data_IF_206893660367
#
_entry.id   IF_206893660367
#
_cell.length_a   1.000
_cell.length_b   1.000
_cell.length_c   1.000
_cell.angle_alpha   90.00
_cell.angle_beta   90.00
_cell.angle_gamma   90.00
#
_symmetry.space_group_name_H-M   'P 1'
#
loop_
_entity.id
_entity.type
_entity.pdbx_description
1 polymer ?
#
# COMPACT_ATOMS: atom_id res chain seq x y z
N UNK A 1 -61.11 -45.18 7.42
CA UNK A 1 -59.52 -44.94 7.85
C UNK A 1 -59.00 -44.55 6.44
N UNK A 2 -58.40 -43.28 6.84
CA UNK A 2 -57.91 -42.28 5.96
C UNK A 2 -56.32 -42.25 6.20
N UNK A 3 -55.53 -42.56 5.31
CA UNK A 3 -54.58 -42.67 5.62
C UNK A 3 -53.69 -41.74 4.53
N UNK A 4 -52.87 -40.53 5.57
CA UNK A 4 -52.15 -39.13 5.08
C UNK A 4 -50.88 -39.50 4.47
N UNK A 5 -50.58 -39.54 2.93
CA UNK A 5 -49.40 -39.54 2.50
C UNK A 5 -48.71 -38.65 2.56
N UNK A 6 -47.94 -38.29 3.53
CA UNK A 6 -46.79 -37.00 3.88
C UNK A 6 -45.79 -37.04 2.85
N UNK A 7 -45.17 -36.13 1.51
CA UNK A 7 -44.64 -35.99 0.84
C UNK A 7 -43.63 -35.07 0.88
N UNK A 8 -42.15 -35.46 1.58
CA UNK A 8 -41.09 -34.93 1.73
C UNK A 8 -40.34 -34.19 0.99
N UNK A 9 -40.43 -32.69 0.43
CA UNK A 9 -39.96 -32.44 -0.09
C UNK A 9 -38.55 -31.64 0.03
N UNK A 10 -37.26 -32.94 -0.87
CA UNK A 10 -35.88 -32.26 -0.53
C UNK A 10 -35.45 -31.21 -1.30
N UNK A 11 -35.49 -30.00 -0.48
CA UNK A 11 -34.80 -28.96 -1.09
C UNK A 11 -33.14 -29.35 -1.69
N UNK A 12 -33.06 -29.57 -2.73
CA UNK A 12 -31.71 -29.67 -3.22
C UNK A 12 -31.16 -27.97 -3.29
N UNK A 13 -29.49 -28.03 -2.33
CA UNK A 13 -29.31 -27.04 -2.44
C UNK A 13 -27.95 -26.94 -3.39
N UNK A 14 -28.18 -25.86 -4.47
CA UNK A 14 -26.88 -25.95 -5.81
C UNK A 14 -26.01 -25.08 -5.27
N UNK A 15 -25.19 -25.58 -4.90
CA UNK A 15 -23.58 -24.74 -4.16
C UNK A 15 -23.31 -24.69 -5.90
N UNK A 16 -23.45 -23.00 -6.16
CA UNK A 16 -22.77 -22.33 -7.01
C UNK A 16 -21.44 -22.19 -7.03
N UNK A 17 -20.45 -23.15 -7.32
CA UNK A 17 -19.11 -23.02 -7.84
C UNK A 17 -18.45 -21.33 -7.98
N UNK A 18 -17.88 -20.59 -7.30
CA UNK A 18 -17.64 -19.22 -7.79
C UNK A 18 -16.57 -19.43 -8.99
N UNK A 19 -16.76 -18.81 -9.84
CA UNK A 19 -15.79 -18.83 -10.73
C UNK A 19 -13.88 -18.48 -10.28
N UNK A 20 -13.07 -19.22 -10.98
CA UNK A 20 -12.14 -19.12 -10.20
C UNK A 20 -11.44 -18.13 -10.93
N UNK A 21 -11.02 -17.36 -10.04
CA UNK A 21 -10.44 -15.54 -10.18
C UNK A 21 -9.01 -15.84 -10.66
N UNK A 22 -8.69 -15.53 -12.20
CA UNK A 22 -7.78 -15.70 -13.03
C UNK A 22 -7.47 -14.41 -13.27
N UNK A 23 -6.81 -13.66 -12.29
CA UNK A 23 -6.57 -12.67 -12.66
C UNK A 23 -4.97 -12.69 -13.18
N UNK A 24 -4.69 -12.38 -14.85
CA UNK A 24 -2.97 -12.55 -14.88
C UNK A 24 -2.39 -11.38 -14.19
N UNK A 25 -1.21 -11.50 -13.85
CA UNK A 25 -0.24 -11.24 -13.58
C UNK A 25 0.38 -10.02 -14.42
N UNK A 26 -0.29 -8.43 -14.04
CA UNK A 26 -0.10 -7.43 -14.77
C UNK A 26 1.35 -7.78 -15.68
N UNK A 27 1.52 -6.73 -17.19
CA UNK A 27 2.63 -6.66 -17.97
C UNK A 27 4.03 -6.27 -16.94
N UNK A 28 4.88 -7.02 -17.17
CA UNK A 28 6.22 -6.63 -16.25
C UNK A 28 6.12 -4.43 -16.38
N UNK A 29 6.35 -4.25 -17.97
CA UNK A 29 6.22 -3.27 -18.27
C UNK A 29 5.27 -2.09 -17.24
N UNK A 30 4.06 -2.95 -16.66
CA UNK A 30 2.75 -1.71 -16.23
C UNK A 30 3.51 -1.64 -14.64
N UNK A 31 3.83 -2.80 -13.96
CA UNK A 31 3.88 -2.93 -12.44
C UNK A 31 5.38 -1.61 -12.46
N UNK A 32 6.43 -1.74 -13.50
CA UNK A 32 7.21 -0.60 -13.63
C UNK A 32 7.15 0.26 -13.29
N UNK A 33 5.90 0.88 -14.54
CA UNK A 33 5.49 2.28 -14.14
C UNK A 33 4.85 2.66 -12.95
N UNK A 34 3.72 2.00 -12.43
CA UNK A 34 3.40 2.01 -11.15
C UNK A 34 4.18 2.23 -9.91
N UNK A 35 5.29 1.41 -10.24
CA UNK A 35 6.32 1.11 -9.09
C UNK A 35 7.29 2.55 -8.90
N UNK A 36 7.19 3.57 -10.38
CA UNK A 36 7.68 4.92 -10.47
C UNK A 36 7.83 6.00 -9.83
N UNK A 37 6.18 6.55 -9.51
CA UNK A 37 6.13 7.20 -8.48
C UNK A 37 6.23 6.78 -7.43
N UNK A 38 6.77 5.95 -6.71
CA UNK A 38 6.70 5.61 -5.49
C UNK A 38 8.22 5.41 -4.95
N UNK A 39 9.07 4.86 -5.99
CA UNK A 39 10.77 5.11 -5.68
C UNK A 39 11.12 6.49 -6.22
N UNK A 40 10.36 7.56 -6.68
CA UNK A 40 11.01 8.60 -7.06
C UNK A 40 10.38 9.82 -5.01
N UNK A 41 9.26 9.26 -4.47
CA UNK A 41 8.23 9.43 -3.68
C UNK A 41 9.71 9.16 -2.21
N UNK A 42 10.29 7.75 -2.49
CA UNK A 42 11.32 7.34 -1.61
C UNK A 42 12.77 7.94 -2.21
N UNK A 43 12.52 8.30 -2.61
CA UNK A 43 14.04 9.59 -3.27
C UNK A 43 13.87 10.48 -2.52
N UNK A 44 13.12 11.02 -2.69
CA UNK A 44 12.19 12.65 -1.81
C UNK A 44 12.56 12.82 -0.70
N UNK A 45 12.28 11.20 -0.12
CA UNK A 45 12.16 11.32 1.33
C UNK A 45 13.53 11.39 2.03
N UNK A 46 14.41 10.19 0.96
CA UNK A 46 15.72 10.25 1.62
C UNK A 46 16.90 12.10 1.14
N UNK A 47 16.51 12.70 0.44
CA UNK A 47 16.83 14.16 0.14
C UNK A 47 16.01 15.21 0.93
N UNK A 48 15.02 15.00 1.61
CA UNK A 48 14.34 15.98 2.48
C UNK A 48 13.67 16.65 1.35
N UNK A 49 13.37 16.56 0.42
CA UNK A 49 12.12 17.38 -0.53
C UNK A 49 11.17 17.55 -0.45
N UNK A 50 10.32 18.20 0.11
CA UNK A 50 9.10 18.02 -0.02
C UNK A 50 8.00 18.48 -1.35
N UNK A 51 8.81 19.09 -1.76
CA UNK A 51 8.31 19.89 -3.01
C UNK A 51 8.30 18.44 -4.52
N UNK A 52 9.30 17.66 -4.39
CA UNK A 52 9.87 16.44 -5.03
C UNK A 52 8.89 15.57 -4.79
N UNK A 53 8.33 15.24 -3.42
CA UNK A 53 7.19 14.43 -2.64
C UNK A 53 5.99 14.60 -3.35
N UNK A 54 5.55 16.15 -3.30
CA UNK A 54 4.09 16.35 -3.91
C UNK A 54 3.93 16.34 -5.59
N UNK A 55 5.07 15.90 -6.14
CA UNK A 55 4.97 16.20 -7.50
C UNK A 55 4.25 14.79 -8.31
N UNK A 56 4.72 13.28 -7.39
CA UNK A 56 4.28 12.45 -7.27
C UNK A 56 2.85 11.99 -6.47
N UNK A 57 2.29 12.68 -5.94
CA UNK A 57 0.79 12.35 -5.24
C UNK A 57 -0.15 13.33 -5.60
N UNK A 58 -1.53 12.81 -5.11
CA UNK A 58 -2.80 13.79 -5.22
C UNK A 58 -2.78 14.28 -4.38
N UNK A 59 -2.81 15.57 -3.96
CA UNK A 59 -2.71 16.84 -3.21
C UNK A 59 -3.75 16.46 -2.07
N UNK A 60 -5.09 16.00 -2.67
CA UNK A 60 -6.66 15.12 -1.87
C UNK A 60 -6.20 13.62 -1.25
N UNK A 61 -5.11 13.42 -1.32
CA UNK A 61 -4.90 11.88 -1.23
C UNK A 61 -4.19 12.60 0.73
N UNK A 62 -4.13 10.90 0.71
CA UNK A 62 -3.60 11.00 2.72
C UNK A 62 -2.71 9.99 2.83
N UNK A 63 -1.93 10.12 3.71
CA UNK A 63 -0.92 9.29 4.76
C UNK A 63 -1.30 8.37 5.80
N UNK A 64 -1.68 7.29 6.13
CA UNK A 64 -2.31 7.02 7.30
C UNK A 64 -1.07 6.03 7.88
N UNK A 65 -0.86 6.02 9.43
CA UNK A 65 -0.21 5.19 9.94
C UNK A 65 -0.51 4.63 10.98
N UNK A 66 -0.20 3.52 11.48
CA UNK A 66 -0.78 2.67 12.74
C UNK A 66 0.66 1.75 13.25
N UNK A 67 0.59 1.74 14.57
CA UNK A 67 1.57 0.57 15.26
C UNK A 67 2.53 1.63 15.84
N UNK A 68 3.86 1.05 15.91
CA UNK A 68 4.77 1.30 16.89
C UNK A 68 5.84 2.39 16.08
N UNK A 69 5.94 3.50 15.94
CA UNK A 69 7.25 4.29 15.39
C UNK A 69 8.17 5.13 16.50
N UNK A 70 9.67 5.90 15.90
CA UNK A 70 10.16 6.43 16.73
C UNK A 70 9.39 7.69 17.11
N UNK A 71 8.17 8.29 16.82
CA UNK A 71 7.47 9.40 17.02
C UNK A 71 6.15 8.94 17.70
N UNK A 72 6.24 7.69 18.55
CA UNK A 72 5.08 7.70 19.23
C UNK A 72 4.16 6.29 18.30
N UNK A 73 2.90 5.91 19.14
CA UNK A 73 1.95 4.62 18.96
C UNK A 73 1.23 5.00 18.15
N UNK A 74 -0.08 4.53 18.08
CA UNK A 74 -0.76 4.11 17.18
C UNK A 74 -1.58 4.52 15.70
N UNK A 75 -3.05 5.21 15.94
CA UNK A 75 -3.07 5.51 14.30
C UNK A 75 -2.82 7.05 14.37
N UNK A 76 -2.49 7.27 12.88
CA UNK A 76 -2.17 8.99 12.67
C UNK A 76 -2.57 9.14 11.32
N UNK A 77 -2.98 10.27 10.77
CA UNK A 77 -3.30 10.38 9.23
C UNK A 77 -3.09 12.06 9.13
N UNK A 78 -2.52 12.16 8.15
CA UNK A 78 -2.61 13.44 7.73
C UNK A 78 -2.30 13.59 6.43
N UNK A 79 -2.46 14.71 5.45
CA UNK A 79 -1.95 14.98 4.28
C UNK A 79 -1.03 15.00 3.52
N UNK A 80 -0.88 14.81 2.43
CA UNK A 80 0.44 14.38 1.62
C UNK A 80 1.73 16.03 2.44
N UNK A 81 0.66 16.95 2.08
CA UNK A 81 1.36 18.07 2.52
C UNK A 81 2.42 18.45 3.78
N UNK A 82 1.41 18.07 5.20
CA UNK A 82 1.71 17.86 6.28
C UNK A 82 2.86 16.87 6.37
N UNK A 83 2.85 15.96 5.79
CA UNK A 83 3.96 14.60 5.64
C UNK A 83 4.98 15.06 5.51
N UNK A 84 4.85 15.72 4.21
CA UNK A 84 6.07 16.50 3.24
C UNK A 84 6.63 17.35 3.73
N UNK A 85 6.16 18.34 5.18
CA UNK A 85 6.93 19.61 5.76
C UNK A 85 7.22 18.76 6.99
N UNK A 86 7.16 17.39 7.21
CA UNK A 86 8.04 16.83 8.29
C UNK A 86 9.51 16.08 8.10
N UNK A 87 9.71 16.36 6.19
CA UNK A 87 10.83 15.21 5.81
C UNK A 87 12.32 17.12 6.57
N UNK A 88 13.41 16.57 6.60
CA UNK A 88 14.55 16.97 7.09
C UNK A 88 15.46 16.71 6.16
N UNK A 89 16.01 17.28 5.46
CA UNK A 89 17.36 16.91 4.36
C UNK A 89 18.15 16.53 5.56
N UNK A 90 19.36 15.48 5.00
CA UNK A 90 20.83 15.09 5.77
C UNK A 90 20.20 14.38 7.22
N UNK A 91 19.30 14.07 7.41
CA UNK A 91 19.05 12.88 8.78
C UNK A 91 19.40 11.62 8.46
N UNK A 92 19.67 11.09 6.82
CA UNK A 92 19.84 9.85 6.88
C UNK A 92 18.86 8.67 6.75
N UNK A 93 17.41 9.78 6.58
CA UNK A 93 16.37 8.68 6.44
C UNK A 93 16.65 7.53 5.04
N UNK A 94 16.65 6.86 5.29
CA UNK A 94 16.25 5.81 3.77
C UNK A 94 14.77 4.72 3.94
N UNK A 95 14.14 5.07 3.02
CA UNK A 95 12.44 3.73 2.95
C UNK A 95 12.83 2.64 1.36
N UNK A 96 13.14 1.48 2.07
CA UNK A 96 12.74 0.82 0.77
C UNK A 96 11.94 -0.52 1.38
N UNK A 97 11.10 -1.09 0.17
CA UNK A 97 10.20 -1.54 0.00
C UNK A 97 10.69 -2.94 -0.73
N UNK A 98 10.52 -4.42 -0.52
CA UNK A 98 10.69 -5.52 -1.30
C UNK A 98 9.54 -6.19 -1.53
N UNK A 99 9.68 -7.18 -2.56
CA UNK A 99 8.95 -8.16 -2.85
C UNK A 99 7.53 -7.70 -3.26
N UNK A 100 6.99 -6.43 -3.75
CA UNK A 100 6.03 -6.12 -3.98
C UNK A 100 4.83 -6.92 -4.64
N UNK A 101 3.78 -6.87 -4.14
CA UNK A 101 2.82 -7.64 -4.49
C UNK A 101 1.62 -6.15 -5.52
N UNK A 102 1.33 -6.32 -6.77
CA UNK A 102 0.57 -5.06 -7.52
C UNK A 102 -0.12 -5.66 -8.06
N UNK A 103 -1.36 -5.30 -7.95
CA UNK A 103 -2.83 -5.20 -8.67
C UNK A 103 -2.90 -3.91 -9.76
N UNK A 104 -3.08 -4.28 -10.64
CA UNK A 104 -3.77 -2.67 -11.74
C UNK A 104 -4.96 -3.34 -12.48
N UNK A 105 -6.00 -2.32 -12.30
CA UNK A 105 -7.24 -2.63 -12.98
C UNK A 105 -7.34 -1.14 -13.95
N UNK A 106 -6.82 -0.97 -15.16
CA UNK A 106 -7.39 0.45 -15.80
C UNK A 106 -6.25 1.37 -15.45
N UNK A 107 -7.06 2.26 -15.15
CA UNK A 107 -6.41 3.25 -14.21
C UNK A 107 -6.24 3.75 -12.85
N UNK A 108 -6.65 2.70 -12.12
CA UNK A 108 -6.00 2.21 -10.56
C UNK A 108 -5.31 0.77 -10.33
N UNK A 109 -4.69 1.03 -9.35
CA UNK A 109 -3.30 0.28 -8.85
C UNK A 109 -3.23 0.24 -7.26
N UNK A 110 -3.17 -1.04 -7.23
CA UNK A 110 -2.28 -1.23 -5.64
C UNK A 110 -1.21 -1.63 -5.59
N UNK A 111 -0.05 -1.27 -4.86
CA UNK A 111 0.81 -1.85 -4.14
C UNK A 111 0.64 -2.15 -2.59
N UNK A 112 1.35 -3.35 -2.19
CA UNK A 112 1.12 -4.02 -1.12
C UNK A 112 2.46 -4.08 -1.15
N UNK A 113 3.45 -4.49 0.04
CA UNK A 113 4.97 -4.45 -0.02
C UNK A 113 5.27 -4.03 1.64
N UNK A 114 6.63 -5.36 2.22
CA UNK A 114 7.39 -4.79 3.15
C UNK A 114 8.38 -3.53 3.13
N UNK A 115 8.26 -3.02 4.02
CA UNK A 115 9.71 -1.79 4.36
C UNK A 115 10.05 -1.92 5.57
N UNK A 116 11.78 -1.42 5.20
CA UNK A 116 12.38 -1.33 5.87
C UNK A 116 12.89 0.32 6.17
N UNK A 117 12.89 1.03 7.19
CA UNK A 117 12.94 2.33 7.53
C UNK A 117 14.65 2.77 8.32
N UNK A 118 15.55 2.95 7.66
CA UNK A 118 16.63 3.68 8.06
C UNK A 118 16.82 4.95 8.07
N UNK A 119 17.46 5.27 9.49
CA UNK A 119 17.89 6.55 10.05
C UNK A 119 19.60 6.80 10.31
N UNK A 120 20.23 7.36 9.90
CA UNK A 120 21.86 6.62 9.65
C UNK A 120 22.65 5.85 9.86
N UNK A 121 21.81 5.15 8.90
CA UNK A 121 22.58 3.39 8.39
C UNK A 121 21.61 2.48 9.36
N UNK A 122 21.26 2.89 10.18
CA UNK A 122 20.46 1.73 11.49
C UNK A 122 19.00 1.59 10.87
N UNK A 123 18.74 0.45 11.27
CA UNK A 123 16.91 0.72 11.61
C UNK A 123 16.20 0.77 12.54
N UNK A 124 15.41 1.84 11.92
CA UNK A 124 14.76 2.43 12.56
C UNK A 124 13.05 1.72 12.88
N UNK A 125 12.61 1.55 12.07
CA UNK A 125 11.29 0.19 11.54
C UNK A 125 11.21 -0.21 10.34
N UNK A 126 10.10 -0.98 10.76
CA UNK A 126 9.52 -1.79 9.60
C UNK A 126 7.81 -2.07 9.44
N UNK A 127 7.61 -2.86 8.71
CA UNK A 127 6.13 -2.55 8.69
C UNK A 127 5.66 -3.50 7.20
N UNK A 128 4.54 -2.95 6.52
CA UNK A 128 3.73 -3.20 5.89
C UNK A 128 3.53 -1.68 4.77
N UNK A 129 3.59 -1.72 3.82
CA UNK A 129 3.06 0.06 2.90
C UNK A 129 2.08 -0.30 1.74
N UNK A 130 0.73 0.09 1.95
CA UNK A 130 -0.15 -0.29 0.96
C UNK A 130 -0.67 1.25 0.34
N UNK A 131 -0.27 1.35 -0.84
CA UNK A 131 0.01 2.56 -2.09
C UNK A 131 -1.39 1.94 -2.57
N UNK A 132 -2.15 2.94 -2.94
CA UNK A 132 -3.21 3.57 -4.02
C UNK A 132 -2.49 4.67 -4.65
N UNK A 133 -3.05 3.98 -6.09
CA UNK A 133 -2.83 4.56 -7.30
C UNK A 133 -3.22 4.76 -8.60
N UNK A 134 -3.40 5.76 -8.87
CA UNK A 134 -4.41 6.35 -10.03
C UNK A 134 -3.73 7.19 -11.25
N UNK A 135 -3.98 6.81 -12.15
CA UNK A 135 -3.49 7.30 -13.78
C UNK A 135 -4.18 7.89 -14.10
N UNK A 136 -3.89 9.19 -14.28
CA UNK A 136 -4.18 10.26 -15.07
C UNK A 136 -3.24 11.19 -16.32
N UNK A 137 -3.74 11.04 -17.09
CA UNK A 137 -3.05 11.93 -18.49
C UNK A 137 -2.11 10.61 -18.61
N UNK A 138 -2.06 9.34 -18.52
CA UNK A 138 -0.80 8.33 -19.13
C UNK A 138 0.28 8.06 -17.68
N UNK A 139 0.27 9.43 -16.48
CA UNK A 139 0.83 9.52 -15.32
C UNK A 139 0.10 8.92 -14.11
N UNK A 140 0.87 7.64 -13.66
CA UNK A 140 0.92 7.05 -12.62
C UNK A 140 0.93 8.08 -11.06
N UNK A 141 -0.03 8.33 -10.31
CA UNK A 141 0.34 9.09 -9.04
C UNK A 141 0.16 8.73 -7.95
N UNK A 142 0.38 8.65 -6.87
CA UNK A 142 -0.06 8.15 -5.36
C UNK A 142 -0.99 8.71 -4.63
N UNK A 143 -2.44 8.22 -4.92
CA UNK A 143 -3.43 8.84 -3.68
C UNK A 143 -3.41 8.53 -2.73
N UNK A 144 -3.74 7.33 -2.24
CA UNK A 144 -2.71 7.31 -0.37
C UNK A 144 -1.89 6.42 -0.51
N UNK A 145 -0.94 6.32 1.17
CA UNK A 145 -0.11 5.34 1.35
C UNK A 145 -1.04 5.44 3.00
N UNK A 146 -1.30 4.03 3.39
CA UNK A 146 -1.66 3.31 4.35
C UNK A 146 -0.39 2.39 5.02
N UNK A 147 0.14 2.85 5.81
CA UNK A 147 1.39 1.57 6.48
C UNK A 147 0.92 1.29 8.25
N UNK A 148 1.62 -0.31 8.32
CA UNK A 148 1.34 -0.49 9.86
C UNK A 148 3.08 0.03 9.69
N UNK A 149 3.24 0.18 11.25
CA UNK A 149 4.98 -0.13 11.99
C UNK A 149 5.07 -0.44 13.06
N UNK A 150 6.18 -0.84 13.16
CA UNK A 150 6.63 -1.50 14.53
C UNK A 150 8.23 -1.28 14.83
N UNK A 151 8.49 -1.48 15.56
CA UNK A 151 10.17 -0.80 15.86
C UNK A 151 10.86 -2.21 16.29
N UNK A 152 10.56 -3.52 17.12
CA UNK A 152 10.97 -4.82 17.23
C UNK A 152 10.99 -5.35 16.05
N UNK A 153 11.67 -6.60 15.68
CA UNK A 153 11.41 -7.75 14.92
C UNK A 153 11.47 -7.06 13.31
N UNK A 154 11.99 -6.72 13.40
CA UNK A 154 12.46 -5.91 12.00
C UNK A 154 13.62 -6.48 11.67
N UNK A 155 13.89 -7.21 9.97
CA UNK A 155 14.90 -7.31 9.54
C UNK A 155 16.51 -6.56 9.49
N UNK A 156 17.51 -7.69 10.17
CA UNK A 156 18.62 -7.14 10.26
C UNK A 156 19.39 -6.97 9.01
N UNK A 157 19.81 -6.63 7.83
CA UNK A 157 20.45 -6.51 6.66
C UNK A 157 21.64 -5.19 6.99
#
# INVERSE_FOLDING_TARGET
MAMTILASILLAASAQALPPATALPPPVTDAATVLAPINAVFAAFEAGDAPAVLRHVYPEGRVTATGTRASGSGLRHQSWTQFAERLKPGDGFQERISDPAIEIDGDVAMVWAPFVVRVGGKVSNCGYDHFDLVRDNGTWKIMNLTFSSRTAGCPAQ
#
